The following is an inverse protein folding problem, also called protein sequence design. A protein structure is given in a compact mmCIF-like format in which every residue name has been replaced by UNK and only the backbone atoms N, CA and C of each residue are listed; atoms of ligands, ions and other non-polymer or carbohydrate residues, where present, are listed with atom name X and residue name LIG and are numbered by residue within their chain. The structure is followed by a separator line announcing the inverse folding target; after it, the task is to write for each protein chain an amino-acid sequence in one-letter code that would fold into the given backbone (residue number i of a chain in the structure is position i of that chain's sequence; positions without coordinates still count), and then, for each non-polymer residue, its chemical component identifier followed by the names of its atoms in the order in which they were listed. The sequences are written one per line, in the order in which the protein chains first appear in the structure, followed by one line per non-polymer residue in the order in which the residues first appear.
data_IF_166535908750
#
_entry.id   IF_166535908750
#
_cell.length_a   1.000
_cell.length_b   1.000
_cell.length_c   1.000
_cell.angle_alpha   90.00
_cell.angle_beta   90.00
_cell.angle_gamma   90.00
#
_symmetry.space_group_name_H-M   'P 1'
#
loop_
_entity.id
_entity.type
_entity.pdbx_description
1 polymer ?
#
# COMPACT_ATOMS: atom_id res chain seq x y z
N UNK A 1 19.48 13.60 8.68
CA UNK A 1 20.24 12.16 8.39
C UNK A 1 19.26 10.76 8.15
N UNK A 2 18.25 10.40 8.98
CA UNK A 2 17.45 9.51 8.88
C UNK A 2 16.37 9.86 7.53
N UNK A 3 16.17 11.02 6.62
CA UNK A 3 16.11 11.16 5.30
C UNK A 3 16.99 10.13 4.29
N UNK A 4 18.05 10.81 4.65
CA UNK A 4 19.46 9.88 3.75
C UNK A 4 19.36 8.30 3.96
N UNK A 5 19.69 7.85 5.10
CA UNK A 5 19.25 6.35 5.57
C UNK A 5 17.70 5.73 4.15
N UNK A 6 16.46 6.72 4.89
CA UNK A 6 15.42 6.12 4.04
C UNK A 6 15.66 6.06 2.08
N UNK A 7 16.04 7.23 1.99
CA UNK A 7 16.68 7.62 0.68
C UNK A 7 17.45 6.59 -0.23
N UNK A 8 18.53 6.03 0.97
CA UNK A 8 19.02 4.84 0.07
C UNK A 8 18.65 3.57 0.29
N UNK A 9 17.88 3.19 1.34
CA UNK A 9 17.28 2.15 1.29
C UNK A 9 16.35 1.96 0.33
N UNK A 10 15.64 3.19 -0.49
CA UNK A 10 14.52 2.84 -1.45
C UNK A 10 15.34 2.86 -2.74
N UNK A 11 16.53 3.63 -2.53
CA UNK A 11 17.28 2.96 -4.25
C UNK A 11 17.80 1.92 -3.75
N UNK A 12 18.47 1.44 -2.98
CA UNK A 12 19.37 0.13 -2.75
C UNK A 12 18.26 -1.43 -3.00
N UNK A 13 16.52 -0.77 -2.62
CA UNK A 13 15.81 -1.70 -3.29
C UNK A 13 15.09 -1.75 -4.62
N UNK A 14 15.00 -0.50 -4.77
CA UNK A 14 14.74 -0.71 -6.30
C UNK A 14 15.94 -1.20 -7.14
N UNK A 15 17.50 -0.96 -7.25
CA UNK A 15 18.49 -1.32 -7.52
C UNK A 15 18.42 -3.03 -7.96
N UNK A 16 18.41 -3.23 -6.48
CA UNK A 16 17.99 -4.73 -6.43
C UNK A 16 17.02 -5.55 -7.47
N UNK A 17 16.06 -4.68 -7.63
CA UNK A 17 14.32 -5.46 -8.28
C UNK A 17 14.57 -5.17 -9.90
N UNK A 18 15.62 -4.41 -10.60
CA UNK A 18 16.28 -4.15 -11.72
C UNK A 18 16.50 -5.15 -12.39
N UNK A 19 17.25 -6.09 -12.15
CA UNK A 19 18.07 -7.11 -13.21
C UNK A 19 16.56 -8.31 -13.08
N UNK A 20 16.08 -8.62 -12.30
CA UNK A 20 14.68 -9.66 -11.76
C UNK A 20 13.77 -8.82 -13.01
N UNK A 21 13.38 -7.35 -13.30
CA UNK A 21 12.54 -6.54 -14.01
C UNK A 21 12.51 -7.12 -15.51
N UNK A 22 14.32 -6.37 -15.67
CA UNK A 22 14.68 -6.98 -16.94
C UNK A 22 14.46 -8.39 -17.09
N UNK A 23 14.95 -9.68 -16.64
CA UNK A 23 15.23 -10.99 -17.17
C UNK A 23 13.53 -11.16 -17.59
N UNK A 24 12.48 -10.79 -16.49
CA UNK A 24 11.07 -10.82 -16.92
C UNK A 24 10.82 -10.31 -18.14
N UNK A 25 11.34 -8.80 -17.95
CA UNK A 25 10.65 -8.38 -19.52
C UNK A 25 11.24 -9.28 -20.96
N UNK A 26 12.49 -9.77 -20.74
CA UNK A 26 13.01 -10.42 -21.74
C UNK A 26 12.29 -11.86 -22.07
N UNK A 27 12.22 -13.00 -21.05
CA UNK A 27 11.92 -13.55 -21.02
C UNK A 27 10.00 -14.27 -21.06
N UNK A 28 9.41 -13.00 -20.12
CA UNK A 28 8.25 -13.22 -20.07
C UNK A 28 7.59 -11.81 -20.50
N UNK A 29 7.57 -11.29 -21.95
CA UNK A 29 6.64 -10.37 -22.36
C UNK A 29 5.17 -9.98 -21.54
N UNK A 30 4.28 -11.33 -21.72
CA UNK A 30 3.40 -11.28 -21.23
C UNK A 30 2.67 -11.24 -19.70
N UNK A 31 3.37 -11.69 -18.84
CA UNK A 31 3.52 -11.56 -17.44
C UNK A 31 4.43 -9.85 -16.88
N UNK A 32 4.96 -9.25 -18.20
CA UNK A 32 5.41 -8.38 -17.53
C UNK A 32 5.06 -7.15 -17.90
N UNK A 33 3.82 -7.13 -18.92
CA UNK A 33 2.52 -5.79 -19.32
C UNK A 33 1.54 -6.14 -17.97
N UNK A 34 1.44 -7.36 -17.83
CA UNK A 34 0.33 -7.54 -16.74
C UNK A 34 0.64 -6.80 -15.67
N UNK A 35 2.29 -7.21 -15.24
CA UNK A 35 2.37 -6.76 -14.29
C UNK A 35 2.59 -5.13 -13.72
N UNK A 36 3.05 -4.51 -15.05
CA UNK A 36 3.06 -3.34 -15.11
C UNK A 36 1.50 -2.61 -15.29
N UNK A 37 0.48 -3.58 -15.60
CA UNK A 37 -0.64 -2.88 -15.29
C UNK A 37 -1.21 -2.62 -14.16
N UNK A 38 -0.73 -3.64 -13.47
CA UNK A 38 -1.26 -4.55 -12.20
C UNK A 38 -0.41 -3.06 -11.21
N UNK A 39 0.73 -2.58 -11.35
CA UNK A 39 1.64 -1.47 -10.90
C UNK A 39 0.70 -0.13 -10.89
N UNK A 40 0.27 0.04 -12.65
CA UNK A 40 -0.40 1.08 -12.64
C UNK A 40 -1.75 1.34 -12.03
N UNK A 41 -2.14 0.17 -11.90
CA UNK A 41 -3.76 0.48 -11.19
C UNK A 41 -3.67 0.07 -9.70
N UNK A 42 -2.41 -0.47 -8.82
CA UNK A 42 -1.55 -0.15 -7.46
C UNK A 42 -2.10 1.09 -7.37
N UNK A 43 -1.09 2.06 -8.24
CA UNK A 43 -0.81 3.82 -8.45
C UNK A 43 -2.17 4.30 -8.25
N UNK A 44 -3.27 3.95 -9.06
CA UNK A 44 -4.52 4.74 -9.29
C UNK A 44 -4.62 4.45 -7.95
N UNK A 45 -5.05 3.30 -7.79
CA UNK A 45 -5.57 2.93 -6.03
C UNK A 45 -5.01 3.77 -4.81
N UNK A 46 -3.59 4.33 -4.88
CA UNK A 46 -3.17 5.16 -4.33
C UNK A 46 -3.20 6.55 -4.66
N UNK A 47 -3.41 6.86 -5.39
CA UNK A 47 -4.06 7.94 -5.99
C UNK A 47 -5.20 8.44 -5.33
N UNK A 48 -5.89 7.49 -5.47
CA UNK A 48 -7.70 7.58 -4.61
C UNK A 48 -7.88 7.26 -3.78
N UNK A 49 -6.84 6.78 -2.81
CA UNK A 49 -6.54 7.05 -1.43
C UNK A 49 -5.78 8.30 -0.68
N UNK A 50 -4.94 8.56 -1.37
CA UNK A 50 -4.62 10.13 -1.12
C UNK A 50 -5.50 11.25 -1.38
N UNK A 51 -6.23 10.88 -2.19
CA UNK A 51 -7.19 12.32 -2.51
C UNK A 51 -8.36 11.99 -1.77
N UNK A 52 -8.78 10.65 -1.38
CA UNK A 52 -9.92 10.59 -0.70
C UNK A 52 -8.95 11.05 1.31
N UNK A 53 -7.77 11.34 1.24
CA UNK A 53 -7.27 11.56 2.87
C UNK A 53 -6.72 12.45 2.51
N UNK A 54 -6.77 13.08 1.56
CA UNK A 54 -6.56 15.00 1.45
C UNK A 54 -8.19 15.44 1.61
N UNK A 55 -8.96 15.22 1.14
CA UNK A 55 -10.52 15.77 1.25
C UNK A 55 -11.74 15.54 2.32
N UNK A 56 -11.44 14.36 3.06
CA UNK A 56 -11.67 14.23 4.49
C UNK A 56 -10.66 14.00 6.03
N UNK A 57 -9.31 14.26 6.18
CA UNK A 57 -8.85 14.64 6.91
C UNK A 57 -7.91 16.03 7.03
N UNK A 58 -8.04 16.19 5.67
CA UNK A 58 -7.28 17.69 5.51
C UNK A 58 -7.53 19.23 5.86
N UNK A 59 -9.47 18.75 5.63
CA UNK A 59 -10.27 20.04 5.81
C UNK A 59 -10.23 20.20 7.14
N UNK A 60 -10.15 19.48 8.34
CA UNK A 60 -10.18 19.68 9.61
C UNK A 60 -9.17 20.23 10.31
N UNK A 61 -7.75 19.86 9.36
CA UNK A 61 -6.76 20.21 10.28
C UNK A 61 -6.46 19.51 11.22
N UNK A 62 -5.47 18.10 10.94
CA UNK A 62 -5.90 16.61 11.49
C UNK A 62 -4.99 17.38 12.46
N UNK A 63 -5.08 17.42 14.12
CA UNK A 63 -3.92 17.38 15.22
C UNK A 63 -4.21 16.72 15.97
N UNK A 64 -3.15 16.62 17.05
CA UNK A 64 -3.39 15.67 18.11
C UNK A 64 -3.11 14.30 17.72
N UNK A 65 -4.70 13.72 18.47
CA UNK A 65 -4.70 11.89 18.47
C UNK A 65 -5.08 11.79 17.40
N UNK A 66 -5.86 12.87 16.26
CA UNK A 66 -6.59 12.71 15.05
C UNK A 66 -5.34 11.77 14.31
N UNK A 67 -3.89 12.72 14.46
CA UNK A 67 -3.40 12.21 13.00
C UNK A 67 -3.16 10.58 13.29
N UNK A 68 -2.83 10.34 14.48
CA UNK A 68 -2.43 8.59 14.51
C UNK A 68 -3.83 7.71 13.94
N UNK A 69 -5.41 8.24 14.46
CA UNK A 69 -6.47 7.69 13.23
C UNK A 69 -5.99 7.81 11.62
N UNK A 70 -5.70 8.67 11.21
CA UNK A 70 -5.67 9.18 9.80
C UNK A 70 -4.18 8.15 8.97
N UNK A 71 -3.35 7.98 10.22
CA UNK A 71 -1.82 7.28 9.58
C UNK A 71 -2.74 5.91 9.88
N UNK A 72 -3.36 5.61 10.51
CA UNK A 72 -4.18 3.95 10.68
C UNK A 72 -4.63 3.40 9.20
N UNK A 73 -5.65 4.55 9.09
CA UNK A 73 -6.36 4.33 7.97
C UNK A 73 -5.23 4.22 6.17
N UNK A 74 -4.41 5.31 6.80
CA UNK A 74 -3.49 5.00 5.53
C UNK A 74 -2.53 3.89 5.25
N UNK A 75 -1.79 3.22 6.54
CA UNK A 75 -1.33 2.33 6.36
C UNK A 75 -1.64 0.95 6.35
N UNK A 76 -3.35 1.17 7.04
CA UNK A 76 -3.74 0.05 6.61
C UNK A 76 -4.31 -0.26 4.92
N UNK A 77 -4.97 1.18 4.41
CA UNK A 77 -4.94 1.00 3.04
C UNK A 77 -3.67 0.66 1.90
N UNK A 78 -2.70 1.22 2.58
CA UNK A 78 -1.32 0.77 1.65
C UNK A 78 -1.60 -0.58 1.80
N UNK A 79 -1.34 -1.35 3.25
CA UNK A 79 -1.22 -2.76 3.26
C UNK A 79 -2.09 -3.75 2.53
N UNK A 80 -3.33 -3.19 2.51
CA UNK A 80 -4.52 -3.86 2.10
C UNK A 80 -4.19 -3.75 0.30
N UNK A 81 -3.92 -2.70 -0.06
CA UNK A 81 -3.47 -2.67 -1.40
C UNK A 81 -2.11 -4.02 -1.76
N UNK A 82 -0.98 -3.58 -1.30
CA UNK A 82 0.04 -4.48 -1.10
C UNK A 82 -0.56 -5.88 -1.01
N UNK A 83 -1.54 -6.39 -0.07
CA UNK A 83 -2.03 -7.88 0.01
C UNK A 83 -2.88 -8.25 -1.36
N UNK A 84 -3.47 -7.05 -2.05
CA UNK A 84 -4.34 -7.69 -3.38
C UNK A 84 -3.30 -7.70 -4.41
N UNK A 85 -2.08 -6.69 -4.60
CA UNK A 85 -1.38 -6.52 -5.77
C UNK A 85 -0.79 -7.79 -5.77
N UNK A 86 0.38 -8.10 -4.82
CA UNK A 86 0.05 -9.47 -3.94
C UNK A 86 -0.21 -10.50 -4.61
N UNK A 87 -1.72 -10.97 -4.64
CA UNK A 87 -1.96 -12.19 -5.21
C UNK A 87 -2.48 -11.85 -6.57
N UNK A 88 -2.54 -11.00 -7.10
CA UNK A 88 -2.99 -10.97 -8.73
C UNK A 88 -1.56 -10.85 -9.33
N UNK A 89 -0.61 -10.27 -8.49
CA UNK A 89 0.66 -9.82 -10.03
C UNK A 89 1.09 -11.59 -10.05
N UNK A 90 1.80 -12.08 -11.51
CA UNK A 90 2.29 -13.43 -12.11
C UNK A 90 3.40 -13.69 -11.64
N UNK A 91 3.56 -14.35 -10.84
CA UNK A 91 4.93 -15.08 -9.88
C UNK A 91 5.53 -16.61 -10.63
N UNK A 92 6.63 -15.96 -10.00
CA UNK A 92 7.81 -17.16 -10.61
C UNK A 92 8.05 -17.89 -9.07
N UNK A 93 7.81 -17.32 -7.93
CA UNK A 93 7.83 -17.69 -6.39
C UNK A 93 6.75 -18.36 -5.65
N UNK A 94 6.45 -19.28 -4.97
CA UNK A 94 5.44 -19.51 -4.31
C UNK A 94 5.03 -18.56 -3.00
N UNK A 95 4.20 -18.15 -2.71
CA UNK A 95 4.16 -17.08 -1.89
C UNK A 95 3.67 -17.71 -0.67
N UNK A 96 3.34 -17.75 0.54
CA UNK A 96 2.54 -18.41 1.75
C UNK A 96 1.01 -18.64 1.47
N UNK A 97 0.51 -19.56 1.61
CA UNK A 97 -0.75 -19.67 1.21
C UNK A 97 -1.92 -18.81 1.92
N UNK A 98 -1.01 -18.45 3.56
CA UNK A 98 -2.19 -17.29 3.67
C UNK A 98 -2.36 -15.84 3.12
N UNK A 99 -1.23 -15.85 2.01
CA UNK A 99 -1.11 -14.72 1.18
C UNK A 99 -1.79 -14.83 0.30
N UNK A 100 -1.88 -15.91 -0.13
CA UNK A 100 -2.73 -16.21 -1.48
C UNK A 100 -4.17 -16.37 -1.24
N UNK A 101 -4.85 -15.97 -0.33
CA UNK A 101 -6.10 -16.20 -0.10
C UNK A 101 -6.45 -14.93 0.96
N UNK A 102 -7.77 -14.35 0.54
CA UNK A 102 -8.41 -13.70 1.48
C UNK A 102 -7.85 -14.75 3.11
N UNK A 103 -7.71 -13.63 3.99
CA UNK A 103 -7.06 -14.24 5.16
C UNK A 103 -7.34 -13.26 6.40
N UNK A 104 -6.81 -14.01 7.77
CA UNK A 104 -7.17 -13.04 8.71
C UNK A 104 -6.54 -12.19 8.39
N UNK A 105 -5.76 -11.66 7.95
CA UNK A 105 -5.11 -10.29 7.78
C UNK A 105 -5.88 -9.37 7.14
N UNK A 106 -6.42 -9.80 6.06
CA UNK A 106 -7.79 -8.98 5.03
C UNK A 106 -8.65 -8.38 6.41
N UNK A 107 -9.22 -9.25 7.16
CA UNK A 107 -10.14 -8.82 7.77
C UNK A 107 -9.75 -7.86 9.03
N UNK A 108 -8.67 -8.03 9.54
CA UNK A 108 -7.77 -7.14 10.27
C UNK A 108 -7.28 -5.84 10.10
N UNK A 109 -7.06 -5.12 8.75
CA UNK A 109 -6.45 -4.32 7.71
C UNK A 109 -8.06 -3.63 7.38
N UNK A 110 -9.07 -4.13 7.16
CA UNK A 110 -10.32 -3.43 7.01
C UNK A 110 -11.19 -3.18 8.00
N UNK A 111 -11.12 -4.15 9.17
CA UNK A 111 -11.25 -3.71 10.63
C UNK A 111 -10.74 -2.61 11.21
N UNK A 112 -9.39 -2.70 10.83
CA UNK A 112 -8.37 -1.10 11.44
C UNK A 112 -8.87 0.01 10.73
N UNK A 113 -9.14 -0.60 9.23
CA UNK A 113 -9.13 0.96 8.47
C UNK A 113 -11.00 1.57 8.64
N UNK A 114 -11.78 0.36 8.93
CA UNK A 114 -13.14 0.63 9.14
C UNK A 114 -12.99 1.58 10.59
N UNK A 115 -12.30 0.85 11.63
CA UNK A 115 -12.37 1.83 13.24
C UNK A 115 -11.60 2.87 13.02
N UNK A 116 -10.20 2.99 12.46
CA UNK A 116 -10.07 4.15 12.34
C UNK A 116 -10.72 5.58 11.66
N UNK A 117 -11.17 5.07 10.57
CA UNK A 117 -12.28 5.96 10.12
C UNK A 117 -13.63 6.34 11.01
N UNK A 118 -14.27 4.93 11.44
CA UNK A 118 -15.06 5.41 12.15
C UNK A 118 -14.96 6.19 14.10
N UNK A 119 -13.72 5.94 14.36
CA UNK A 119 -13.65 6.08 15.56
C UNK A 119 -13.10 7.73 14.99
N UNK A 120 -12.55 8.07 13.96
CA UNK A 120 -12.30 9.78 13.88
C UNK A 120 -13.06 11.00 14.00
N UNK A 121 -14.07 10.97 13.76
CA UNK A 121 -14.97 12.03 13.61
C UNK A 121 -15.44 11.78 15.96
N UNK A 122 -15.15 10.51 16.26
CA UNK A 122 -15.44 10.32 17.85
C UNK A 122 -14.50 11.02 18.66
N UNK A 123 -13.07 11.41 18.20
CA UNK A 123 -11.94 12.32 18.90
C UNK A 123 -12.23 13.49 19.18
N UNK A 124 -12.12 13.92 19.91
CA UNK A 124 -12.23 15.93 19.55
C UNK A 124 -10.64 16.09 19.15
N UNK A 125 -10.66 17.26 18.15
CA UNK A 125 -9.47 18.16 17.76
C UNK A 125 -9.09 18.55 19.50
N UNK A 126 -7.83 18.51 19.80
CA UNK A 126 -7.32 19.00 21.36
C UNK A 126 -6.21 19.81 20.13
#
# INVERSE_FOLDING_TARGET
MFEWLVAACVVGVLLANIPAAIQQFRNDREGAIKTYKLIGLYLLYMAIGVGMFVGFFASEGTKGPRVYLALGVMLAWIFYGILILTRHVPRYREIPGWVARFSIADILLIALMLGCLLAYPLVPPV
#
